data_IF_298468576770
#
_entry.id   IF_298468576770
#
_cell.length_a   1.000
_cell.length_b   1.000
_cell.length_c   1.000
_cell.angle_alpha   90.00
_cell.angle_beta   90.00
_cell.angle_gamma   90.00
#
_symmetry.space_group_name_H-M   'P 1'
#
loop_
_entity.id
_entity.type
_entity.pdbx_description
1 polymer ?
#
# COMPACT_ATOMS: atom_id res chain seq x y z
N UNK A 1 -21.90 -17.14 1.24
CA UNK A 1 -23.30 -16.96 2.31
C UNK A 1 -23.46 -15.06 2.71
N UNK A 2 -24.66 -14.63 3.13
CA UNK A 2 -24.82 -13.41 3.41
C UNK A 2 -23.89 -12.67 4.64
N UNK A 3 -23.38 -11.85 4.74
CA UNK A 3 -22.51 -11.52 6.12
C UNK A 3 -23.12 -10.12 6.29
N UNK A 4 -22.89 -9.70 7.61
CA UNK A 4 -23.11 -8.28 7.98
C UNK A 4 -22.35 -7.31 7.23
N UNK A 5 -23.40 -6.48 6.93
CA UNK A 5 -22.44 -4.93 6.26
C UNK A 5 -22.47 -3.64 7.40
N UNK A 6 -22.83 -4.35 8.64
CA UNK A 6 -23.05 -3.52 9.30
C UNK A 6 -24.57 -2.59 9.61
N UNK A 7 -24.72 -1.99 11.05
CA UNK A 7 -26.31 -1.86 11.62
C UNK A 7 -25.56 -1.03 12.66
N UNK A 8 -26.72 -0.27 13.11
CA UNK A 8 -26.98 0.97 14.24
C UNK A 8 -27.88 1.29 14.82
N UNK A 9 -28.14 2.02 16.12
CA UNK A 9 -29.31 1.70 16.64
C UNK A 9 -29.31 3.52 17.64
N UNK A 10 -30.19 4.08 18.24
CA UNK A 10 -30.48 5.09 18.47
C UNK A 10 -29.39 5.35 19.61
N UNK A 11 -29.01 4.84 19.86
CA UNK A 11 -27.80 4.73 21.62
C UNK A 11 -26.43 4.74 21.27
N UNK A 12 -25.69 4.33 19.53
CA UNK A 12 -25.01 3.65 19.66
C UNK A 12 -24.09 4.29 18.36
N UNK A 13 -22.84 4.75 18.06
CA UNK A 13 -21.53 5.09 17.04
C UNK A 13 -20.73 3.78 16.94
N UNK A 14 -20.76 3.81 15.40
CA UNK A 14 -19.60 2.86 14.93
C UNK A 14 -18.27 2.74 15.16
N UNK A 15 -17.40 1.85 15.07
CA UNK A 15 -16.19 1.69 15.63
C UNK A 15 -15.62 0.77 14.98
N UNK A 16 -14.29 1.89 14.58
CA UNK A 16 -13.17 0.69 13.71
C UNK A 16 -11.86 0.50 14.34
N UNK A 17 -11.13 -0.41 14.54
CA UNK A 17 -9.88 -1.00 15.08
C UNK A 17 -8.17 -0.13 14.99
N UNK A 18 -7.42 0.02 15.75
CA UNK A 18 -6.58 0.12 15.12
C UNK A 18 -4.99 -0.85 15.24
N UNK A 19 -4.40 -0.74 14.47
CA UNK A 19 -3.01 -1.90 14.79
C UNK A 19 -1.71 -0.73 14.65
N UNK A 20 -0.75 -1.26 15.67
CA UNK A 20 0.51 -0.47 15.60
C UNK A 20 1.94 -2.12 15.81
N UNK A 21 2.76 -1.44 15.18
CA UNK A 21 3.87 -2.25 15.22
C UNK A 21 5.26 -1.24 15.18
N UNK A 22 6.08 -2.16 16.40
CA UNK A 22 7.40 -1.44 16.37
C UNK A 22 8.35 -2.74 15.82
N UNK A 23 9.81 -1.97 15.35
CA UNK A 23 10.73 -2.92 14.99
C UNK A 23 11.99 -2.32 15.73
N UNK A 24 12.76 -3.14 16.27
CA UNK A 24 13.88 -2.98 16.78
C UNK A 24 14.88 -3.34 16.11
N UNK A 25 16.13 -3.24 15.41
CA UNK A 25 17.20 -3.73 14.37
C UNK A 25 18.45 -4.00 15.23
N UNK A 26 18.83 -5.02 15.42
CA UNK A 26 19.81 -5.53 15.83
C UNK A 26 21.05 -5.41 14.99
N UNK A 27 22.58 -4.83 15.05
CA UNK A 27 23.82 -4.97 14.17
C UNK A 27 23.92 -6.50 13.95
N UNK A 28 24.30 -6.68 13.06
CA UNK A 28 25.46 -7.94 13.21
C UNK A 28 27.30 -7.50 12.25
N UNK A 29 28.26 -7.68 12.66
CA UNK A 29 29.47 -7.61 12.53
C UNK A 29 29.88 -8.39 11.21
N UNK A 30 30.57 -7.56 10.34
CA UNK A 30 31.31 -8.27 9.80
C UNK A 30 32.72 -7.92 9.54
N UNK A 31 34.01 -8.91 9.49
CA UNK A 31 35.39 -8.54 9.08
C UNK A 31 35.57 -7.51 7.84
N UNK A 32 35.77 -6.19 8.59
CA UNK A 32 35.99 -5.13 7.71
C UNK A 32 37.47 -4.90 6.45
N UNK A 33 36.73 -5.02 5.42
CA UNK A 33 37.99 -4.51 4.46
C UNK A 33 38.37 -2.79 4.52
N UNK A 34 39.70 -2.78 5.02
CA UNK A 34 40.04 -1.71 5.25
C UNK A 34 40.87 -0.85 4.63
N UNK A 35 40.25 0.63 4.41
CA UNK A 35 41.14 1.63 3.16
C UNK A 35 40.76 2.77 4.19
N UNK A 36 42.30 3.30 4.49
CA UNK A 36 42.71 4.26 5.33
C UNK A 36 43.56 5.18 4.41
N UNK A 37 43.81 6.81 4.93
CA UNK A 37 44.26 7.77 4.37
C UNK A 37 46.19 7.55 5.04
N UNK A 38 45.90 6.88 6.14
CA UNK A 38 47.48 6.57 6.86
C UNK A 38 47.95 5.09 6.72
N UNK A 39 49.20 4.56 6.79
CA UNK A 39 49.51 3.37 6.98
C UNK A 39 48.95 2.66 8.16
N UNK A 40 48.65 1.40 7.87
CA UNK A 40 48.23 0.37 9.17
C UNK A 40 49.37 -1.06 8.59
N UNK A 41 49.36 -1.85 9.59
CA UNK A 41 49.84 -3.11 9.23
C UNK A 41 49.00 -4.52 8.10
N UNK A 42 49.65 -4.97 7.41
CA UNK A 42 49.27 -5.65 6.25
C UNK A 42 48.99 -4.70 4.93
N UNK A 43 48.81 -2.99 4.99
CA UNK A 43 48.40 -2.63 4.18
C UNK A 43 49.47 -2.21 2.51
N UNK A 44 48.21 -2.37 1.53
CA UNK A 44 49.37 -2.39 0.42
C UNK A 44 48.88 -0.55 -0.19
N UNK A 45 50.16 0.08 -0.52
CA UNK A 45 49.84 1.61 -1.07
C UNK A 45 48.89 1.98 -2.25
N UNK A 46 48.39 2.57 -2.49
CA UNK A 46 47.52 2.78 -3.65
C UNK A 46 47.69 4.33 -4.00
N UNK A 47 47.96 4.94 -5.30
CA UNK A 47 47.54 6.29 -5.44
C UNK A 47 46.29 6.46 -6.57
N UNK A 48 46.18 7.91 -6.06
CA UNK A 48 44.82 8.64 -7.21
C UNK A 48 44.91 9.84 -7.46
N UNK A 49 44.63 10.49 -8.57
CA UNK A 49 44.99 11.83 -8.71
C UNK A 49 42.85 12.40 -8.10
N UNK A 50 43.00 13.38 -7.10
CA UNK A 50 41.60 14.00 -6.69
C UNK A 50 42.18 15.70 -6.94
N UNK A 51 41.56 16.34 -7.61
CA UNK A 51 41.47 17.49 -7.85
C UNK A 51 43.03 18.24 -8.27
N UNK A 52 43.75 16.99 -9.32
CA UNK A 52 45.10 17.57 -9.60
C UNK A 52 46.18 17.23 -8.47
N UNK A 53 45.58 16.55 -7.67
CA UNK A 53 46.88 16.75 -6.72
C UNK A 53 47.06 14.78 -6.33
N UNK A 54 48.02 14.21 -5.85
CA UNK A 54 48.64 12.49 -5.72
C UNK A 54 48.03 12.76 -4.35
N UNK A 55 46.83 11.34 -4.28
CA UNK A 55 46.28 11.30 -2.65
C UNK A 55 46.44 9.75 -2.79
N UNK A 56 47.62 9.11 -1.51
CA UNK A 56 47.47 8.12 -1.00
C UNK A 56 46.80 7.28 0.09
N UNK A 57 46.41 6.13 -0.71
CA UNK A 57 45.55 5.32 0.40
C UNK A 57 46.04 4.10 0.91
N UNK A 58 45.92 3.49 1.82
CA UNK A 58 46.66 2.00 1.97
C UNK A 58 45.31 1.20 2.34
N UNK A 59 45.32 -0.08 1.83
CA UNK A 59 44.61 -1.27 1.90
C UNK A 59 44.85 -2.24 2.43
N UNK A 60 44.28 -3.02 2.59
CA UNK A 60 44.23 -5.15 3.11
C UNK A 60 44.06 -5.62 2.09
N UNK A 61 43.44 -5.15 0.72
CA UNK A 61 42.97 -6.00 -0.58
C UNK A 61 42.69 -5.05 -1.55
N UNK A 62 42.80 -5.77 -2.69
CA UNK A 62 43.12 -4.60 -3.91
C UNK A 62 42.00 -3.85 -4.16
N UNK A 63 41.95 -2.91 -4.04
CA UNK A 63 41.00 -1.75 -3.98
C UNK A 63 40.53 -1.43 -5.52
N UNK A 64 41.33 -1.77 -6.47
CA UNK A 64 41.48 -1.60 -8.01
C UNK A 64 40.61 -3.08 -8.27
N UNK A 65 40.24 -4.28 -7.93
CA UNK A 65 39.64 -5.65 -8.38
C UNK A 65 38.47 -4.98 -9.02
N UNK A 66 38.54 -5.58 -10.24
CA UNK A 66 37.02 -5.12 -10.76
C UNK A 66 36.31 -6.24 -10.18
N UNK A 67 34.76 -6.11 -9.90
CA UNK A 67 33.56 -6.90 -9.21
C UNK A 67 33.16 -7.83 -10.34
N UNK A 68 33.59 -9.19 -10.22
CA UNK A 68 32.83 -9.95 -11.14
C UNK A 68 31.34 -9.77 -11.46
N UNK A 69 31.44 -9.96 -13.04
CA UNK A 69 30.44 -9.60 -13.95
C UNK A 69 29.13 -10.86 -13.53
N UNK A 70 29.25 -12.16 -12.83
CA UNK A 70 28.40 -12.67 -12.32
C UNK A 70 27.52 -12.58 -10.98
N UNK A 71 28.25 -10.97 -10.23
CA UNK A 71 27.28 -10.55 -9.41
C UNK A 71 25.35 -10.00 -9.85
N UNK A 72 25.56 -10.06 -10.84
CA UNK A 72 24.15 -9.52 -11.83
C UNK A 72 23.26 -10.62 -12.07
N UNK A 73 24.30 -11.91 -11.75
CA UNK A 73 23.14 -13.28 -11.38
C UNK A 73 22.25 -13.21 -10.36
N UNK A 74 22.47 -12.00 -9.13
CA UNK A 74 21.89 -11.86 -8.10
C UNK A 74 20.84 -10.96 -8.42
N UNK A 75 20.49 -10.36 -9.56
CA UNK A 75 19.01 -9.95 -9.93
C UNK A 75 17.97 -11.00 -9.99
N UNK A 76 18.43 -12.07 -10.59
CA UNK A 76 17.11 -13.10 -10.06
C UNK A 76 16.76 -13.15 -8.99
N UNK A 77 17.50 -13.27 -7.96
CA UNK A 77 16.83 -13.36 -6.66
C UNK A 77 16.08 -12.44 -6.34
N UNK A 78 15.72 -11.35 -6.92
CA UNK A 78 14.79 -9.85 -6.68
C UNK A 78 13.85 -10.24 -7.51
N UNK A 79 13.61 -11.03 -8.56
CA UNK A 79 12.76 -11.68 -9.15
C UNK A 79 11.28 -11.68 -8.27
N UNK A 80 10.95 -12.78 -7.58
CA UNK A 80 9.83 -12.95 -6.61
C UNK A 80 9.26 -11.75 -6.10
N UNK A 81 10.05 -11.11 -5.73
CA UNK A 81 10.02 -9.54 -4.82
C UNK A 81 9.47 -8.20 -6.02
N UNK A 82 9.80 -8.44 -7.41
CA UNK A 82 9.34 -7.82 -8.23
C UNK A 82 8.09 -7.79 -8.30
N UNK A 83 7.76 -9.21 -8.58
CA UNK A 83 6.59 -10.01 -8.97
C UNK A 83 5.04 -9.50 -7.64
N UNK A 84 5.73 -10.06 -6.89
CA UNK A 84 5.24 -9.50 -5.73
C UNK A 84 4.47 -8.05 -5.33
N UNK A 85 5.19 -7.59 -5.42
CA UNK A 85 5.11 -5.60 -5.94
C UNK A 85 4.29 -5.22 -6.81
N UNK A 86 4.16 -6.08 -8.15
CA UNK A 86 3.28 -5.40 -9.14
C UNK A 86 2.00 -6.50 -8.76
N UNK A 87 1.75 -7.65 -7.81
CA UNK A 87 0.49 -7.85 -7.75
C UNK A 87 -0.18 -6.54 -6.70
N UNK A 88 0.77 -6.33 -5.61
CA UNK A 88 -0.13 -4.98 -4.45
C UNK A 88 -0.32 -3.96 -5.31
N UNK A 89 0.46 -3.26 -6.77
CA UNK A 89 -0.17 -2.43 -7.42
C UNK A 89 -1.45 -2.80 -8.08
N UNK A 90 -1.63 -3.69 -8.46
CA UNK A 90 -2.71 -4.11 -8.80
C UNK A 90 -3.64 -4.25 -7.87
N UNK A 91 -3.70 -4.58 -6.78
CA UNK A 91 -4.62 -4.84 -5.04
C UNK A 91 -4.99 -3.61 -4.90
N UNK A 92 -3.92 -2.28 -5.42
CA UNK A 92 -4.35 -0.84 -5.03
C UNK A 92 -5.40 0.24 -5.73
N UNK A 93 -5.80 -0.65 -7.15
CA UNK A 93 -6.85 -0.46 -7.35
C UNK A 93 -8.11 -1.05 -7.44
N UNK A 94 -9.19 -0.63 -6.93
CA UNK A 94 -10.16 -1.29 -7.25
C UNK A 94 -10.87 -0.52 -7.72
N UNK A 95 -11.64 -1.72 -8.94
CA UNK A 95 -12.45 -1.37 -10.25
C UNK A 95 -13.71 -2.47 -10.01
N UNK A 96 -15.07 -1.40 -9.39
CA UNK A 96 -16.27 -2.66 -9.32
C UNK A 96 -17.26 -3.03 -10.84
N UNK A 97 -17.48 -4.13 -10.66
CA UNK A 97 -18.04 -4.78 -11.50
C UNK A 97 -19.38 -4.82 -11.18
N UNK A 98 -20.33 -4.49 -11.63
CA UNK A 98 -21.57 -4.08 -12.42
C UNK A 98 -21.68 -5.72 -12.13
N UNK A 99 -23.20 -6.23 -11.07
CA UNK A 99 -22.97 -7.63 -11.24
C UNK A 99 -23.91 -8.38 -11.95
N UNK A 100 -23.45 -9.20 -12.46
CA UNK A 100 -25.13 -10.14 -13.53
C UNK A 100 -26.14 -10.40 -13.45
N UNK A 101 -26.60 -9.82 -14.06
CA UNK A 101 -28.59 -10.22 -14.25
C UNK A 101 -29.19 -11.57 -14.19
N UNK A 102 -28.74 -12.74 -13.87
CA UNK A 102 -29.09 -13.90 -13.88
C UNK A 102 -29.34 -14.38 -12.88
N UNK A 103 -30.24 -13.67 -12.15
CA UNK A 103 -30.70 -14.02 -10.42
C UNK A 103 -32.19 -13.29 -10.13
N UNK A 104 -32.84 -13.75 -9.42
CA UNK A 104 -34.08 -13.21 -8.72
C UNK A 104 -34.13 -11.40 -8.60
N UNK A 105 -33.84 -10.78 -9.62
CA UNK A 105 -33.42 -8.83 -8.80
C UNK A 105 -34.56 -8.49 -8.50
N UNK A 106 -35.53 -8.79 -7.75
CA UNK A 106 -37.29 -8.62 -7.03
C UNK A 106 -36.65 -7.40 -6.26
N UNK A 107 -36.69 -5.98 -6.24
CA UNK A 107 -36.76 -5.20 -5.06
C UNK A 107 -37.69 -5.40 -4.28
N UNK A 108 -36.99 -5.80 -2.79
CA UNK A 108 -37.96 -6.32 -2.14
C UNK A 108 -38.88 -5.36 -0.90
N UNK A 109 -39.71 -4.40 -0.99
CA UNK A 109 -39.53 -3.50 0.12
C UNK A 109 -40.86 -4.11 1.02
N UNK A 110 -41.24 -4.24 2.22
CA UNK A 110 -41.82 -4.73 2.97
C UNK A 110 -42.17 -4.00 4.10
N UNK A 111 -43.41 -3.56 5.05
CA UNK A 111 -43.46 -2.43 5.99
C UNK A 111 -44.03 -3.76 6.74
N UNK A 112 -43.76 -4.10 7.78
CA UNK A 112 -44.37 -4.86 8.58
C UNK A 112 -44.90 -4.08 10.10
N UNK A 113 -43.51 -3.25 10.13
CA UNK A 113 -43.59 -2.26 11.44
C UNK A 113 -44.63 -1.14 10.79
N UNK A 114 -45.48 -1.08 9.82
CA UNK A 114 -46.05 0.49 9.55
C UNK A 114 -45.42 1.46 9.47
N UNK A 115 -43.91 1.83 9.21
CA UNK A 115 -43.48 3.02 9.45
C UNK A 115 -43.16 3.73 8.01
N UNK A 116 -43.24 3.07 6.89
CA UNK A 116 -42.26 3.60 5.68
C UNK A 116 -43.19 4.21 5.34
N UNK A 117 -44.63 4.59 5.43
CA UNK A 117 -45.48 5.24 4.61
C UNK A 117 -46.08 5.29 3.17
N UNK A 118 -45.62 6.41 2.43
CA UNK A 118 -45.45 6.25 1.00
C UNK A 118 -44.05 5.84 0.55
N UNK A 119 -43.80 4.95 -0.01
CA UNK A 119 -42.52 4.04 -0.60
C UNK A 119 -42.38 4.26 -1.87
N UNK A 120 -43.43 5.33 -2.21
CA UNK A 120 -42.55 5.64 -3.90
C UNK A 120 -41.13 6.49 -4.41
N UNK A 121 -40.43 7.05 -3.68
CA UNK A 121 -39.36 7.61 -3.57
C UNK A 121 -38.02 6.81 -3.39
N UNK A 122 -38.57 5.75 -1.86
CA UNK A 122 -37.46 4.83 -1.54
C UNK A 122 -37.48 3.55 -2.87
N UNK A 123 -38.66 3.27 -3.30
CA UNK A 123 -38.35 2.17 -4.34
C UNK A 123 -37.56 2.84 -5.48
N UNK A 124 -38.08 4.15 -5.88
CA UNK A 124 -36.75 4.97 -7.06
C UNK A 124 -35.53 4.65 -6.65
N UNK A 125 -35.61 4.83 -5.54
CA UNK A 125 -33.50 5.45 -4.99
C UNK A 125 -33.06 3.60 -5.01
N UNK A 126 -34.08 2.98 -4.75
CA UNK A 126 -33.56 1.42 -4.66
C UNK A 126 -33.19 0.73 -6.23
N UNK A 127 -34.23 1.27 -7.23
CA UNK A 127 -34.06 1.12 -8.78
C UNK A 127 -32.75 1.59 -9.20
N UNK A 128 -32.57 2.73 -8.89
CA UNK A 128 -31.37 3.68 -9.05
C UNK A 128 -30.51 3.07 -9.00
N UNK A 129 -30.35 2.44 -7.36
CA UNK A 129 -28.89 1.51 -7.00
C UNK A 129 -28.73 0.32 -7.59
N UNK A 130 -30.03 -0.37 -7.59
CA UNK A 130 -29.47 -1.82 -8.82
C UNK A 130 -29.34 -1.76 -10.11
N UNK A 131 -29.86 -0.15 -10.74
CA UNK A 131 -29.39 -0.24 -12.46
C UNK A 131 -28.33 0.28 -11.65
N UNK A 132 -27.54 0.46 -11.28
CA UNK A 132 -26.30 1.27 -11.43
C UNK A 132 -25.25 -0.29 -11.02
N UNK A 133 -25.60 -1.04 -10.01
CA UNK A 133 -24.06 -1.74 -9.10
C UNK A 133 -24.73 -3.01 -9.55
N UNK A 134 -26.05 -3.60 -10.61
CA UNK A 134 -26.51 -4.76 -10.61
C UNK A 134 -27.05 -5.59 -9.48
N UNK A 135 -26.81 -5.16 -8.04
CA UNK A 135 -27.18 -5.24 -6.60
C UNK A 135 -28.77 -5.18 -6.92
N UNK A 136 -29.22 -6.18 -6.15
CA UNK A 136 -30.66 -5.72 -5.57
C UNK A 136 -30.98 -5.45 -4.03
N UNK A 137 -31.47 -4.22 -3.85
CA UNK A 137 -31.58 -3.94 -2.49
C UNK A 137 -32.80 -4.26 -2.35
N UNK A 138 -32.94 -4.55 -0.61
CA UNK A 138 -34.13 -4.81 -0.40
C UNK A 138 -34.35 -4.12 1.23
N UNK A 139 -36.22 -3.63 1.44
CA UNK A 139 -36.11 -3.17 2.77
C UNK A 139 -36.98 -4.14 3.44
N UNK A 140 -36.73 -4.13 5.01
CA UNK A 140 -37.79 -4.70 5.58
C UNK A 140 -37.87 -4.19 7.58
N UNK A 141 -39.04 -3.80 7.47
CA UNK A 141 -39.49 -3.01 8.63
C UNK A 141 -39.77 -4.28 9.55
N UNK A 142 -39.95 -4.50 10.70
CA UNK A 142 -40.20 -5.22 11.78
C UNK A 142 -40.28 -4.66 13.40
N UNK A 143 -41.10 -5.10 14.12
CA UNK A 143 -41.20 -4.67 15.36
C UNK A 143 -39.95 -5.35 16.42
N UNK A 144 -39.80 -4.64 17.15
CA UNK A 144 -38.29 -4.97 18.04
C UNK A 144 -38.88 -6.71 19.13
N UNK A 145 -40.17 -6.50 19.20
CA UNK A 145 -40.65 -8.01 19.93
C UNK A 145 -40.89 -9.26 18.60
N UNK A 146 -40.79 -8.75 17.26
CA UNK A 146 -40.18 -9.95 16.47
C UNK A 146 -38.85 -10.69 16.51
N UNK A 147 -38.04 -9.83 17.33
CA UNK A 147 -36.52 -10.58 17.42
C UNK A 147 -35.92 -10.17 19.02
N UNK A 148 -36.18 -9.62 19.56
CA UNK A 148 -36.13 -9.22 21.20
C UNK A 148 -36.58 -10.69 21.89
N UNK A 149 -36.58 -11.50 21.99
CA UNK A 149 -36.65 -12.76 23.06
C UNK A 149 -36.14 -14.08 22.01
N UNK A 150 -35.93 -14.10 20.76
CA UNK A 150 -35.66 -15.31 20.46
C UNK A 150 -34.03 -15.10 19.35
N UNK A 151 -33.75 -14.21 19.59
CA UNK A 151 -32.19 -13.35 19.10
C UNK A 151 -31.16 -12.72 20.08
N UNK A 152 -30.17 -13.09 19.89
CA UNK A 152 -29.49 -11.69 21.05
C UNK A 152 -29.17 -10.56 20.56
N UNK A 153 -29.48 -10.18 19.07
CA UNK A 153 -29.46 -8.94 18.12
C UNK A 153 -30.06 -8.86 17.10
N UNK A 154 -30.09 -7.54 16.60
CA UNK A 154 -30.83 -7.77 15.39
C UNK A 154 -30.10 -8.13 13.86
N UNK A 155 -28.66 -8.79 14.41
CA UNK A 155 -27.59 -9.26 13.10
C UNK A 155 -27.90 -10.53 12.84
N UNK A 156 -28.49 -11.44 14.20
CA UNK A 156 -28.75 -12.74 13.53
C UNK A 156 -30.40 -12.69 13.37
N UNK A 157 -31.06 -12.24 13.42
CA UNK A 157 -32.45 -12.05 12.83
C UNK A 157 -31.98 -11.45 11.59
N UNK A 158 -31.43 -11.04 11.13
CA UNK A 158 -31.42 -10.25 9.66
C UNK A 158 -30.74 -10.96 9.08
N UNK A 159 -30.01 -11.87 9.32
CA UNK A 159 -29.14 -13.06 8.72
C UNK A 159 -30.41 -14.00 8.46
N UNK A 160 -30.92 -14.33 9.40
CA UNK A 160 -32.00 -15.61 8.96
C UNK A 160 -32.90 -15.12 8.39
N UNK A 161 -33.58 -13.23 8.48
CA UNK A 161 -34.13 -13.08 7.20
C UNK A 161 -33.91 -12.77 5.98
N UNK A 162 -32.61 -12.95 5.60
CA UNK A 162 -31.95 -12.54 4.16
C UNK A 162 -32.06 -14.10 3.67
N UNK A 163 -31.80 -15.19 4.24
CA UNK A 163 -31.66 -16.75 3.89
C UNK A 163 -33.17 -17.29 3.72
N UNK A 164 -33.89 -16.87 4.50
CA UNK A 164 -35.15 -17.49 4.03
C UNK A 164 -36.11 -16.12 2.91
N UNK A 165 -35.51 -15.43 2.38
CA UNK A 165 -36.20 -14.47 1.54
C UNK A 165 -35.43 -14.41 0.04
N UNK A 166 -34.36 -14.89 0.21
CA UNK A 166 -33.39 -14.98 -1.20
C UNK A 166 -32.81 -16.41 -0.94
N UNK A 167 -32.62 -17.00 -2.56
CA UNK A 167 -32.15 -18.23 -2.87
C UNK A 167 -30.45 -18.15 -3.15
N UNK A 168 -30.75 -16.41 -3.35
CA UNK A 168 -29.02 -16.40 -4.14
C UNK A 168 -28.15 -15.58 -3.18
N UNK A 169 -27.06 -14.76 -3.59
CA UNK A 169 -26.33 -14.08 -2.63
C UNK A 169 -25.89 -12.68 -3.40
N UNK A 170 -26.41 -11.97 -4.28
CA UNK A 170 -26.89 -10.85 -4.83
C UNK A 170 -27.78 -9.84 -4.81
N UNK A 171 -28.04 -9.96 -3.33
CA UNK A 171 -29.05 -9.36 -2.38
C UNK A 171 -28.68 -7.96 -1.27
N UNK A 172 -28.78 -7.17 -1.28
CA UNK A 172 -28.70 -6.30 0.05
C UNK A 172 -30.06 -5.53 0.54
N UNK A 173 -29.85 -6.71 1.78
CA UNK A 173 -31.07 -6.53 2.71
C UNK A 173 -30.68 -5.26 4.09
N UNK A 174 -31.33 -4.32 3.90
CA UNK A 174 -31.73 -3.22 5.26
C UNK A 174 -32.82 -3.68 6.07
N UNK A 175 -32.61 -4.24 7.28
CA UNK A 175 -33.58 -4.67 8.08
C UNK A 175 -33.64 -3.48 8.89
N UNK A 176 -35.10 -2.92 9.10
CA UNK A 176 -35.49 -1.79 10.22
C UNK A 176 -36.28 -2.23 11.57
N UNK A 177 -35.98 -1.94 12.69
CA UNK A 177 -36.98 -2.30 13.65
C UNK A 177 -37.08 -1.15 14.50
N UNK A 178 -38.37 -1.18 15.24
CA UNK A 178 -38.96 0.01 15.89
C UNK A 178 -39.77 -1.23 17.07
N UNK A 179 -39.95 0.09 18.34
CA UNK A 179 -41.08 -0.66 18.90
C UNK A 179 -42.08 -0.98 18.76
N UNK A 180 -43.14 -1.66 19.30
CA UNK A 180 -44.19 -2.29 19.08
C UNK A 180 -45.24 -0.88 19.50
N UNK A 181 -46.43 -0.76 17.94
CA UNK A 181 -47.15 -0.01 18.69
C UNK A 181 -46.69 1.39 18.52
N UNK A 182 -45.72 1.46 17.94
CA UNK A 182 -44.93 3.50 17.95
C UNK A 182 -45.83 4.18 17.49
N UNK A 183 -46.00 5.50 17.92
CA UNK A 183 -46.85 6.57 17.46
C UNK A 183 -45.47 7.43 17.97
N UNK A 184 -45.63 8.80 16.81
CA UNK A 184 -44.42 9.89 16.84
C UNK A 184 -44.45 10.79 17.79
N UNK A 185 -45.62 10.53 18.86
CA UNK A 185 -45.62 11.20 19.71
C UNK A 185 -44.76 10.94 21.30
N UNK A 186 -44.68 10.14 21.15
CA UNK A 186 -44.02 9.25 22.86
C UNK A 186 -42.38 9.54 22.82
N UNK A 187 -41.72 10.39 22.20
CA UNK A 187 -40.68 11.30 22.90
C UNK A 187 -38.89 10.24 22.56
N UNK A 188 -39.15 9.18 22.69
CA UNK A 188 -38.10 8.20 22.54
C UNK A 188 -38.51 6.67 21.72
N UNK A 189 -37.67 7.00 20.65
CA UNK A 189 -38.20 5.31 19.79
C UNK A 189 -36.42 4.92 20.24
N UNK A 190 -36.72 3.78 20.56
CA UNK A 190 -35.87 2.05 20.57
C UNK A 190 -35.30 1.96 19.12
N UNK A 191 -35.18 2.62 18.21
CA UNK A 191 -34.74 1.79 17.06
C UNK A 191 -33.48 1.34 16.97
N UNK A 192 -33.45 0.15 15.66
CA UNK A 192 -32.52 -0.67 15.21
C UNK A 192 -32.28 -0.60 13.92
N UNK A 193 -31.31 -0.86 13.14
CA UNK A 193 -31.19 -1.22 12.04
C UNK A 193 -29.80 -2.05 11.65
N UNK A 194 -29.71 -2.99 10.68
CA UNK A 194 -29.13 -3.88 10.13
C UNK A 194 -28.91 -3.67 8.66
N UNK A 195 -27.79 -3.88 8.22
CA UNK A 195 -27.72 -4.14 6.86
C UNK A 195 -27.21 -5.70 6.92
N UNK A 196 -27.47 -6.11 5.81
CA UNK A 196 -27.22 -7.98 5.22
C UNK A 196 -26.66 -7.83 3.76
N UNK A 197 -25.60 -7.95 3.08
CA UNK A 197 -24.99 -8.16 2.25
C UNK A 197 -24.91 -9.86 2.06
N UNK A 198 -24.87 -10.00 0.23
CA UNK A 198 -24.71 -11.44 0.02
C UNK A 198 -23.49 -11.28 -0.42
N UNK A 199 -22.55 -12.49 -0.27
CA UNK A 199 -21.18 -12.19 -0.75
C UNK A 199 -20.50 -12.10 -2.58
N UNK A 200 -21.63 -12.46 -3.39
CA UNK A 200 -22.00 -11.95 -4.71
C UNK A 200 -21.55 -10.09 -5.20
N UNK A 201 -22.02 -9.63 -3.85
CA UNK A 201 -21.98 -8.24 -3.78
C UNK A 201 -20.61 -7.48 -3.31
N UNK A 202 -19.82 -8.32 -2.64
CA UNK A 202 -18.73 -8.02 -2.45
C UNK A 202 -17.89 -6.92 -3.20
N UNK A 203 -17.82 -7.25 -4.95
CA UNK A 203 -16.87 -6.05 -5.40
C UNK A 203 -17.30 -5.12 -5.62
N UNK A 204 -18.86 -4.76 -4.82
CA UNK A 204 -19.50 -3.34 -5.24
C UNK A 204 -19.14 -3.23 -3.50
N UNK A 205 -19.95 -3.70 -2.87
CA UNK A 205 -19.94 -3.37 -1.61
C UNK A 205 -18.69 -3.76 -0.56
N UNK A 206 -17.85 -3.27 -0.72
CA UNK A 206 -16.71 -3.51 -0.30
C UNK A 206 -17.11 -2.33 1.34
N UNK A 207 -16.23 -2.80 2.24
CA UNK A 207 -16.49 -2.18 3.57
C UNK A 207 -16.44 -1.03 3.72
N UNK A 208 -15.73 0.21 2.94
CA UNK A 208 -15.65 1.17 2.67
C UNK A 208 -17.41 1.88 2.26
N UNK A 209 -17.54 1.23 1.20
CA UNK A 209 -19.00 1.31 0.92
C UNK A 209 -19.88 1.42 1.75
N UNK A 210 -20.40 0.49 2.50
CA UNK A 210 -20.83 0.01 3.60
C UNK A 210 -20.39 0.97 4.64
N UNK A 211 -19.44 1.16 5.31
CA UNK A 211 -19.16 2.20 6.23
C UNK A 211 -19.91 3.90 5.92
N UNK A 212 -19.56 3.92 4.50
CA UNK A 212 -19.98 5.31 4.32
C UNK A 212 -21.74 5.46 3.97
N UNK A 213 -22.28 4.34 3.68
CA UNK A 213 -23.69 4.25 3.79
C UNK A 213 -24.15 4.36 5.27
N UNK A 214 -23.96 3.55 5.76
CA UNK A 214 -24.21 3.29 7.50
C UNK A 214 -24.10 4.61 8.08
N UNK A 215 -22.90 5.30 8.31
CA UNK A 215 -22.54 6.42 8.49
C UNK A 215 -23.74 7.54 8.09
N UNK A 216 -23.95 7.73 6.91
CA UNK A 216 -25.26 8.25 6.15
C UNK A 216 -26.53 8.34 6.50
N UNK A 217 -26.96 6.50 6.90
CA UNK A 217 -28.24 6.15 7.07
C UNK A 217 -28.30 6.25 8.63
N UNK A 218 -27.27 6.02 9.34
CA UNK A 218 -27.59 6.23 11.28
C UNK A 218 -27.56 7.96 11.10
N UNK A 219 -26.71 9.05 10.80
CA UNK A 219 -27.32 10.47 10.44
C UNK A 219 -28.77 10.55 10.03
N UNK A 220 -29.20 9.61 8.79
CA UNK A 220 -30.45 10.69 8.84
C UNK A 220 -31.72 10.50 9.57
N UNK A 221 -31.55 9.17 10.11
CA UNK A 221 -32.62 7.92 11.09
C UNK A 221 -32.20 8.71 12.34
N UNK A 222 -31.09 9.78 12.80
CA UNK A 222 -31.12 10.39 13.77
C UNK A 222 -31.64 11.77 13.68
N UNK A 223 -31.71 12.26 12.43
CA UNK A 223 -32.57 13.49 12.05
C UNK A 223 -34.02 13.14 12.05
N UNK A 224 -34.40 12.78 12.80
CA UNK A 224 -36.18 12.38 12.79
C UNK A 224 -37.14 13.77 12.39
N UNK A 225 -36.65 15.02 12.89
CA UNK A 225 -37.49 16.35 12.67
C UNK A 225 -37.46 16.37 10.78
N UNK A 226 -35.94 16.15 10.13
CA UNK A 226 -36.01 16.31 8.34
C UNK A 226 -36.35 14.78 7.87
N UNK A 227 -36.27 13.79 8.20
CA UNK A 227 -36.70 12.68 7.74
C UNK A 227 -37.57 11.85 8.44
N UNK A 228 -37.80 11.36 7.57
CA UNK A 228 -38.85 9.71 8.06
C UNK A 228 -38.35 8.32 7.74
N UNK A 229 -38.34 7.48 8.22
CA UNK A 229 -37.60 6.09 8.15
C UNK A 229 -37.12 6.00 6.64
N UNK A 230 -38.22 5.93 5.97
CA UNK A 230 -38.80 5.95 4.51
C UNK A 230 -37.51 7.02 3.85
N UNK A 231 -37.88 8.04 3.94
CA UNK A 231 -36.48 9.17 3.05
C UNK A 231 -35.32 9.29 3.51
N UNK A 232 -35.04 8.31 5.23
CA UNK A 232 -33.94 8.75 5.48
C UNK A 232 -33.06 7.22 4.54
N UNK A 233 -33.58 5.87 4.43
CA UNK A 233 -33.12 5.28 3.83
C UNK A 233 -32.84 5.60 2.40
N UNK A 234 -34.32 6.12 1.87
CA UNK A 234 -33.84 6.69 -0.20
C UNK A 234 -32.42 7.35 -0.30
N UNK A 235 -32.68 8.60 0.52
CA UNK A 235 -31.48 9.55 0.64
C UNK A 235 -30.43 8.87 0.97
N UNK A 236 -30.28 7.87 2.00
CA UNK A 236 -28.55 7.22 2.11
C UNK A 236 -28.53 6.43 1.07
N UNK A 237 -29.40 5.93 -0.04
CA UNK A 237 -29.25 5.23 -1.10
C UNK A 237 -28.80 6.27 -2.76
N UNK A 238 -29.29 7.08 -2.38
CA UNK A 238 -29.46 8.62 -3.21
C UNK A 238 -27.79 9.21 -3.47
N UNK A 239 -27.21 9.27 -2.48
CA UNK A 239 -26.26 9.73 -1.74
C UNK A 239 -24.86 8.55 -2.13
N UNK A 240 -25.27 7.61 -2.11
CA UNK A 240 -24.03 6.65 -2.47
C UNK A 240 -24.16 6.03 -3.57
N UNK A 241 -24.97 6.20 -4.54
CA UNK A 241 -25.20 5.29 -5.79
C UNK A 241 -24.61 6.35 -6.89
N UNK A 242 -24.67 7.66 -6.87
CA UNK A 242 -23.17 7.97 -7.83
C UNK A 242 -22.11 8.03 -7.47
N UNK A 243 -21.58 7.69 -6.33
CA UNK A 243 -20.03 7.17 -6.55
C UNK A 243 -19.79 5.62 -6.01
N UNK A 244 -20.91 4.68 -5.94
CA UNK A 244 -20.55 3.37 -5.49
C UNK A 244 -19.79 2.57 -6.87
N UNK A 245 -19.74 3.41 -7.87
CA UNK A 245 -19.05 2.06 -9.07
C UNK A 245 -17.78 2.77 -8.92
N UNK A 246 -17.23 4.36 -8.86
CA UNK A 246 -16.02 4.20 -9.00
C UNK A 246 -15.21 3.85 -8.52
N UNK A 247 -13.96 3.89 -9.26
CA UNK A 247 -12.68 2.88 -9.08
C UNK A 247 -11.85 3.87 -7.64
N UNK A 248 -11.61 2.82 -6.47
CA UNK A 248 -10.41 3.62 -5.64
C UNK A 248 -9.46 2.88 -5.36
N UNK A 249 -8.64 4.05 -4.58
CA UNK A 249 -6.90 3.94 -4.56
C UNK A 249 -7.24 3.48 -2.90
N UNK A 250 -6.60 2.24 -3.02
CA UNK A 250 -6.16 1.90 -1.75
C UNK A 250 -4.84 2.73 -1.22
N UNK A 251 -4.65 4.19 -1.06
CA UNK A 251 -3.66 4.60 -0.59
C UNK A 251 -2.16 3.88 0.16
N UNK A 252 -2.61 3.06 1.21
CA UNK A 252 -1.92 2.52 1.72
C UNK A 252 -1.67 1.30 1.57
N UNK A 253 -2.22 0.32 0.63
CA UNK A 253 -1.24 -0.37 -0.24
C UNK A 253 -0.20 -0.24 -0.88
N UNK A 254 -1.06 1.17 -1.94
CA UNK A 254 -0.01 1.81 -2.60
C UNK A 254 1.38 2.55 -2.30
N UNK A 255 1.31 2.99 -1.21
CA UNK A 255 2.46 3.48 -0.74
C UNK A 255 3.66 2.25 0.34
N UNK A 256 2.76 1.46 0.72
CA UNK A 256 3.55 0.16 1.15
C UNK A 256 4.03 -0.49 -0.45
N UNK A 257 3.87 -0.50 -1.44
CA UNK A 257 3.96 -1.44 -2.60
C UNK A 257 5.25 -0.72 -2.94
N UNK A 258 5.29 1.22 -3.39
CA UNK A 258 6.36 1.99 -3.37
C UNK A 258 7.37 2.06 -2.13
N UNK A 259 7.11 1.47 -1.18
CA UNK A 259 8.33 1.59 -0.57
C UNK A 259 8.85 0.42 -0.08
N UNK A 260 8.48 -0.70 -0.70
CA UNK A 260 9.14 -2.02 -0.91
C UNK A 260 10.10 -2.10 -1.79
N UNK A 261 8.99 -1.36 -2.82
CA UNK A 261 10.05 -1.13 -4.60
C UNK A 261 11.31 -0.91 -4.25
N UNK A 262 11.18 0.79 -3.49
CA UNK A 262 12.12 1.79 -3.40
C UNK A 262 13.13 0.70 -2.48
N UNK A 263 13.38 -0.01 -1.67
CA UNK A 263 14.06 -0.73 -0.91
C UNK A 263 14.45 -2.26 -1.43
N UNK A 264 13.48 -2.47 -2.27
CA UNK A 264 14.32 -3.93 -3.25
C UNK A 264 15.14 -3.01 -4.21
N UNK A 265 14.90 -1.70 -5.08
CA UNK A 265 15.89 -1.81 -5.75
C UNK A 265 17.02 -1.09 -5.10
N UNK A 266 17.40 -0.09 -3.98
CA UNK A 266 17.95 0.19 -3.52
C UNK A 266 19.40 -0.52 -3.04
N UNK A 267 17.83 -2.08 -2.13
CA UNK A 267 19.18 -3.19 -1.91
C UNK A 267 20.15 -3.78 -3.20
N UNK A 268 19.15 -4.10 -4.33
CA UNK A 268 20.09 -5.04 -5.65
C UNK A 268 20.81 -3.60 -6.08
N UNK A 269 20.66 -2.16 -5.60
CA UNK A 269 22.26 -1.63 -6.09
C UNK A 269 23.36 -1.88 -5.25
N UNK A 270 23.28 -2.08 -4.10
CA UNK A 270 24.01 -2.30 -3.08
C UNK A 270 24.53 -3.89 -3.19
N UNK A 271 24.26 -4.86 -3.70
CA UNK A 271 24.41 -5.75 -3.58
C UNK A 271 25.20 -6.06 -5.08
N UNK A 272 24.78 -5.45 -6.35
CA UNK A 272 25.63 -5.50 -7.36
C UNK A 272 26.34 -3.72 -7.44
N UNK A 273 26.83 -3.88 -6.18
CA UNK A 273 28.39 -2.53 -6.17
C UNK A 273 27.62 -1.19 -6.63
N UNK A 274 26.54 -0.68 -6.81
CA UNK A 274 26.44 0.81 -8.09
C UNK A 274 26.55 1.38 -6.03
N UNK A 275 27.64 1.70 -5.85
CA UNK A 275 27.86 2.38 -4.18
C UNK A 275 28.79 3.40 -4.85
N UNK A 276 28.59 4.65 -4.56
CA UNK A 276 29.49 6.16 -5.13
C UNK A 276 30.78 5.95 -4.56
N UNK A 277 30.90 5.37 -3.15
CA UNK A 277 32.20 4.81 -2.81
C UNK A 277 32.54 3.65 -3.62
N UNK A 278 32.51 2.71 -4.17
CA UNK A 278 33.02 2.01 -5.09
C UNK A 278 33.69 2.41 -6.47
N UNK A 279 33.13 3.72 -6.36
CA UNK A 279 33.61 4.20 -7.41
C UNK A 279 35.01 5.39 -7.36
N UNK A 280 35.32 5.62 -5.95
CA UNK A 280 36.25 6.52 -5.77
C UNK A 280 37.12 6.15 -5.95
N UNK A 281 38.21 4.86 -5.80
CA UNK A 281 39.26 4.22 -6.18
C UNK A 281 39.29 3.34 -7.54
N UNK A 282 38.07 3.72 -8.49
CA UNK A 282 38.26 2.84 -9.58
C UNK A 282 39.29 3.37 -10.66
N UNK A 283 40.57 4.62 -10.48
CA UNK A 283 41.11 4.79 -10.79
C UNK A 283 42.36 4.92 -9.85
N UNK A 284 42.35 4.32 -9.34
CA UNK A 284 44.00 4.21 -8.17
C UNK A 284 44.52 3.18 -8.70
N UNK A 285 46.14 3.67 -8.73
CA UNK A 285 46.76 2.45 -8.79
C UNK A 285 48.30 1.93 -8.09
N UNK A 286 48.31 0.71 -7.93
CA UNK A 286 49.16 0.63 -6.83
C UNK A 286 50.58 1.34 -7.11
N UNK A 287 51.39 1.26 -5.78
CA UNK A 287 52.49 2.16 -5.72
C UNK A 287 53.45 1.47 -4.76
N UNK A 288 55.00 2.05 -4.78
CA UNK A 288 55.65 1.26 -3.64
C UNK A 288 55.55 2.74 -2.53
N UNK A 289 55.97 2.01 -1.17
CA UNK A 289 56.17 2.96 0.04
C UNK A 289 57.45 3.87 -0.64
N UNK A 290 58.34 3.74 -1.24
CA UNK A 290 59.72 4.44 -1.71
C UNK A 290 59.19 5.08 -3.16
N UNK A 291 57.85 5.17 -3.15
CA UNK A 291 57.76 5.86 -4.85
C UNK A 291 57.95 7.43 -4.05
N UNK A 292 58.72 8.25 -5.50
CA UNK A 292 58.82 9.22 -5.77
C UNK A 292 57.71 10.50 -6.22
N UNK A 293 57.99 11.33 -5.55
CA UNK A 293 56.80 12.77 -6.64
C UNK A 293 57.59 13.52 -7.20
N UNK A 294 57.88 13.70 -8.96
CA UNK A 294 58.08 14.61 -9.60
C UNK A 294 57.07 15.25 -10.13
N UNK A 295 57.73 16.69 -10.93
CA UNK A 295 57.15 17.69 -11.66
C UNK A 295 57.30 17.63 -12.88
N UNK A 296 55.93 16.92 -13.75
CA UNK A 296 56.19 17.12 -15.01
C UNK A 296 56.54 18.54 -15.74
N UNK A 297 57.72 18.34 -16.72
CA UNK A 297 58.97 19.27 -16.90
C UNK A 297 57.77 19.64 -17.62
N UNK A 298 56.88 19.24 -18.51
CA UNK A 298 55.61 20.62 -19.57
C UNK A 298 55.08 21.53 -19.16
N UNK A 299 54.24 21.17 -17.97
CA UNK A 299 53.09 21.84 -17.24
C UNK A 299 53.17 21.50 -15.61
N UNK A 300 54.69 21.21 -15.11
CA UNK A 300 55.07 21.43 -13.21
C UNK A 300 54.10 20.42 -13.14
N UNK A 301 53.14 19.99 -13.49
CA UNK A 301 52.01 18.90 -12.85
C UNK A 301 52.49 18.05 -12.05
N UNK A 302 53.26 17.42 -10.66
CA UNK A 302 52.94 16.46 -9.76
C UNK A 302 52.56 14.97 -10.25
N UNK A 303 53.04 14.18 -10.80
CA UNK A 303 53.47 12.75 -10.83
C UNK A 303 54.31 11.76 -10.06
N UNK A 304 53.41 10.82 -9.34
CA UNK A 304 54.35 9.60 -8.93
C UNK A 304 55.13 8.65 -9.90
N UNK A 305 55.91 8.77 -9.67
CA UNK A 305 57.26 7.53 -10.43
C UNK A 305 56.55 6.16 -10.45
N UNK A 306 56.67 5.39 -11.55
CA UNK A 306 56.41 3.93 -11.97
C UNK A 306 54.85 3.87 -11.29
N UNK A 307 53.83 5.15 -11.51
CA UNK A 307 52.38 4.66 -11.62
C UNK A 307 51.99 5.32 -12.96
N UNK A 308 52.78 6.32 -13.96
CA UNK A 308 51.70 6.47 -15.23
C UNK A 308 52.97 6.63 -16.32
N UNK A 309 52.41 6.78 -17.30
CA UNK A 309 53.42 6.84 -18.80
C UNK A 309 53.28 8.00 -19.20
N UNK A 310 51.54 8.76 -18.68
CA UNK A 310 51.97 10.12 -19.70
C UNK A 310 51.40 11.16 -18.26
N UNK A 311 51.96 12.32 -18.57
CA UNK A 311 51.43 13.34 -17.27
C UNK A 311 49.44 13.19 -16.93
N UNK A 312 49.06 12.83 -16.06
CA UNK A 312 48.06 12.77 -15.39
C UNK A 312 47.23 13.91 -16.28
N UNK A 313 47.70 15.04 -16.22
CA UNK A 313 47.07 17.14 -16.27
C UNK A 313 46.89 17.26 -17.92
N UNK A 314 48.29 17.26 -18.95
CA UNK A 314 48.55 17.44 -20.01
C UNK A 314 49.03 16.67 -21.01
N UNK A 315 48.81 15.31 -20.49
CA UNK A 315 48.98 13.94 -21.57
C UNK A 315 50.26 13.94 -22.18
N UNK A 316 51.40 14.60 -21.83
CA UNK A 316 52.54 14.63 -22.12
C UNK A 316 52.94 13.38 -21.63
N UNK A 317 54.37 13.10 -22.18
CA UNK A 317 54.96 11.62 -22.15
C UNK A 317 56.11 11.60 -21.05
N UNK A 318 55.65 10.85 -20.05
CA UNK A 318 56.94 10.84 -18.90
C UNK A 318 58.03 9.77 -19.04
N UNK A 319 59.14 10.51 -19.11
CA UNK A 319 60.70 10.34 -19.25
C UNK A 319 61.08 8.62 -18.44
N UNK A 320 61.35 7.69 -19.30
CA UNK A 320 61.23 6.43 -19.70
C UNK A 320 61.77 6.04 -18.25
N UNK A 321 62.91 6.31 -17.89
CA UNK A 321 63.51 5.83 -16.22
C UNK A 321 62.38 5.99 -14.97
N UNK A 322 61.15 6.91 -15.62
CA UNK A 322 60.12 6.95 -14.35
C UNK A 322 58.86 6.05 -14.97
N UNK A 323 58.81 5.33 -15.76
CA UNK A 323 57.63 4.69 -16.13
C UNK A 323 57.77 3.37 -15.14
N UNK A 324 56.67 2.94 -15.30
CA UNK A 324 56.32 1.63 -14.52
C UNK A 324 56.94 0.23 -15.17
N UNK A 325 57.87 -0.15 -14.68
CA UNK A 325 58.69 -1.52 -14.51
C UNK A 325 60.20 -0.85 -15.28
N UNK A 326 60.24 0.29 -15.66
CA UNK A 326 61.69 0.66 -16.24
C UNK A 326 63.07 0.46 -15.50
N UNK A 327 63.03 -0.06 -13.80
CA UNK A 327 63.65 -0.47 -13.19
C UNK A 327 64.07 -1.73 -12.74
N UNK A 328 63.92 -3.04 -13.92
CA UNK A 328 63.80 -4.31 -13.80
C UNK A 328 64.66 -4.47 -15.21
N UNK A 329 65.34 -4.06 -15.76
CA UNK A 329 66.51 -3.53 -17.47
C UNK A 329 67.80 -3.20 -16.76
#
# INVERSE_FOLDING_TARGET
MPHSSGGGSHGGGSHGGSHHSSHSHGGSGRSSRHVRSTYFPDARRYVYYDHHRPVYVYADYDITEKRSPLRFLMLLFYLPFILFTFSMFAEAYHHPHKLPQNYDYKIVVEDKANVLGNTAELRNSLVAFYNRTGISPAVITVENSDWQGNYSDLENYAYDLYVNHFADESHWLIVYSTPDGYSSSDGFEDWYWEGMQGNDTDDVLTKSVTNSFNDELQNNLTARTRYTVSSAISTSFDDLTPTVMKSKVNWTILFTSIAILAFVCLHACLMIGINPKARKYAKAKPCSDAAQEKACEYCGYTYVVDTCTECPHCGAPIPPEDQPGARFT
#
